data_IF_100197731612
#
_entry.id   IF_100197731612
#
_cell.length_a   1.000
_cell.length_b   1.000
_cell.length_c   1.000
_cell.angle_alpha   90.00
_cell.angle_beta   90.00
_cell.angle_gamma   90.00
#
_symmetry.space_group_name_H-M   'P 1'
#
loop_
_entity.id
_entity.type
_entity.pdbx_description
1 polymer ?
#
# COMPACT_ATOMS: atom_id res chain seq x y z
N UNK A 1 55.06 -4.54 7.36
CA UNK A 1 54.56 -5.24 6.11
C UNK A 1 53.57 -5.92 6.91
N UNK A 2 53.04 -6.80 8.12
CA UNK A 2 52.25 -7.23 8.66
C UNK A 2 50.81 -6.62 9.07
N UNK A 3 51.46 -5.33 9.61
CA UNK A 3 49.86 -4.35 10.38
C UNK A 3 49.39 -3.48 9.12
N UNK A 4 49.95 -3.60 8.03
CA UNK A 4 49.52 -2.51 6.56
C UNK A 4 48.56 -3.25 5.81
N UNK A 5 48.95 -4.89 5.73
CA UNK A 5 47.62 -5.62 5.39
C UNK A 5 46.73 -5.98 6.02
N UNK A 6 46.39 -5.78 7.62
CA UNK A 6 45.45 -5.97 8.37
C UNK A 6 44.13 -4.79 8.38
N UNK A 7 44.83 -3.43 7.70
CA UNK A 7 44.32 -1.89 7.87
C UNK A 7 43.28 -2.35 6.50
N UNK A 8 43.92 -2.92 5.50
CA UNK A 8 43.37 -2.90 4.03
C UNK A 8 42.11 -4.33 3.99
N UNK A 9 42.43 -5.37 5.00
CA UNK A 9 41.11 -6.12 5.59
C UNK A 9 39.89 -5.40 5.95
N UNK A 10 40.45 -4.73 6.72
CA UNK A 10 39.81 -3.68 7.62
C UNK A 10 38.69 -2.49 6.70
N UNK A 11 39.16 -1.88 5.77
CA UNK A 11 38.72 -1.12 4.83
C UNK A 11 37.95 -1.71 4.12
N UNK A 12 37.94 -3.04 3.94
CA UNK A 12 36.96 -4.02 2.31
C UNK A 12 35.86 -3.99 3.19
N UNK A 13 36.07 -4.46 4.62
CA UNK A 13 34.80 -4.98 5.46
C UNK A 13 34.12 -3.64 5.42
N UNK A 14 34.13 -2.30 6.32
CA UNK A 14 33.70 -1.46 6.14
C UNK A 14 32.59 -0.94 4.74
N UNK A 15 33.65 -1.23 3.46
CA UNK A 15 32.83 -0.85 2.16
C UNK A 15 31.95 -1.81 2.02
N UNK A 16 32.21 -2.98 2.06
CA UNK A 16 31.05 -3.93 2.17
C UNK A 16 30.01 -3.82 2.66
N UNK A 17 29.71 -3.06 4.21
CA UNK A 17 28.57 -2.94 5.33
C UNK A 17 27.95 -1.55 4.57
N UNK A 18 29.14 -0.81 3.90
CA UNK A 18 28.07 0.37 3.40
C UNK A 18 27.06 0.22 2.31
N UNK A 19 26.43 -0.85 1.52
CA UNK A 19 26.13 -1.24 0.31
C UNK A 19 24.63 -1.31 0.76
N UNK A 20 24.07 -1.54 2.20
CA UNK A 20 22.81 -2.33 2.05
C UNK A 20 21.94 -0.31 2.08
N UNK A 21 22.40 0.29 2.13
CA UNK A 21 21.90 1.86 2.83
C UNK A 21 21.69 2.71 1.59
N UNK A 22 22.39 2.70 0.36
CA UNK A 22 22.45 2.80 -0.90
C UNK A 22 21.23 2.09 -2.02
N UNK A 23 20.57 0.63 -1.14
CA UNK A 23 20.07 0.25 -1.95
C UNK A 23 18.21 0.72 -1.49
N UNK A 24 18.08 1.65 -0.88
CA UNK A 24 16.81 2.16 -0.76
C UNK A 24 16.02 2.53 -2.08
N UNK A 25 15.10 1.99 -2.93
CA UNK A 25 14.67 2.48 -4.15
C UNK A 25 13.61 3.26 -3.03
N UNK A 26 13.67 4.62 -4.07
CA UNK A 26 13.20 5.78 -3.65
C UNK A 26 11.73 5.24 -4.14
N UNK A 27 10.91 5.19 -2.90
CA UNK A 27 9.62 4.34 -2.92
C UNK A 27 8.34 5.75 -2.39
N UNK A 28 8.07 6.01 -3.78
CA UNK A 28 6.73 6.98 -3.27
C UNK A 28 5.51 6.67 -2.99
N UNK A 29 4.40 7.16 -2.29
CA UNK A 29 3.04 6.69 -1.95
C UNK A 29 2.43 6.64 -2.66
N UNK A 30 1.57 6.34 -2.81
CA UNK A 30 0.17 5.76 -4.01
C UNK A 30 -0.70 6.72 -3.67
N UNK A 31 -1.14 7.49 -3.99
CA UNK A 31 -2.68 8.24 -3.96
C UNK A 31 -3.29 7.27 -3.88
N UNK A 32 -4.69 7.54 -2.67
CA UNK A 32 -5.95 6.75 -2.84
C UNK A 32 -6.76 7.96 -3.01
N UNK A 33 -8.04 7.74 -3.66
CA UNK A 33 -8.86 8.63 -3.45
C UNK A 33 -9.97 8.16 -3.74
N UNK A 34 -11.54 8.16 -3.66
CA UNK A 34 -13.11 7.53 -3.39
C UNK A 34 -13.54 8.28 -4.71
N UNK A 35 -13.53 6.91 -5.55
CA UNK A 35 -14.58 6.96 -6.78
C UNK A 35 -15.96 7.56 -6.87
N UNK A 36 -16.10 6.22 -5.97
CA UNK A 36 -17.56 6.24 -5.67
C UNK A 36 -17.99 5.71 -4.52
N UNK A 37 -19.41 5.75 -3.77
CA UNK A 37 -19.97 5.69 -2.45
C UNK A 37 -21.60 4.57 -2.95
N UNK A 38 -21.99 4.16 -3.07
CA UNK A 38 -23.52 3.63 -2.87
C UNK A 38 -23.81 2.45 -2.24
N UNK A 39 -25.29 2.54 -1.89
CA UNK A 39 -26.21 1.55 -1.23
C UNK A 39 -26.24 0.68 -2.56
N UNK A 40 -26.28 -0.39 -1.88
CA UNK A 40 -26.42 -2.13 -2.89
C UNK A 40 -27.53 -1.94 -2.54
N UNK A 41 -28.42 -2.69 -3.27
CA UNK A 41 -29.70 -3.54 -3.28
C UNK A 41 -29.74 -4.34 -1.88
N UNK A 42 -30.42 -4.18 -0.43
CA UNK A 42 -30.55 -5.64 0.03
C UNK A 42 -31.57 -5.88 0.66
N UNK A 43 -32.36 -6.89 0.59
CA UNK A 43 -33.57 -7.60 1.28
C UNK A 43 -33.35 -8.00 2.54
N UNK A 44 -32.03 -6.99 3.42
CA UNK A 44 -32.03 -6.76 4.74
C UNK A 44 -32.14 -5.94 5.25
N UNK A 45 -32.11 -5.81 6.83
CA UNK A 45 -32.75 -4.36 7.47
C UNK A 45 -31.38 -3.83 7.08
N UNK A 46 -30.30 -4.25 7.31
CA UNK A 46 -28.77 -3.85 7.31
C UNK A 46 -28.44 -3.64 6.46
N UNK A 47 -28.25 -1.65 5.64
CA UNK A 47 -27.69 -1.76 4.50
C UNK A 47 -26.41 -1.87 4.23
N UNK A 48 -26.12 -3.04 3.26
CA UNK A 48 -24.44 -2.64 2.29
C UNK A 48 -24.59 -1.67 1.20
N UNK A 49 -23.23 -1.40 1.62
CA UNK A 49 -22.66 0.37 0.67
C UNK A 49 -21.56 -0.34 -0.48
N UNK A 50 -21.11 -0.34 -1.37
CA UNK A 50 -20.10 -0.46 -2.31
C UNK A 50 -19.51 1.00 -2.18
N UNK A 51 -18.15 0.84 -2.54
CA UNK A 51 -17.16 1.96 -2.06
C UNK A 51 -15.78 1.83 -3.67
N UNK A 52 -16.25 2.39 -4.41
CA UNK A 52 -14.87 2.74 -5.39
C UNK A 52 -13.69 3.33 -4.69
N UNK A 53 -12.89 2.76 -4.72
CA UNK A 53 -11.02 3.71 -4.76
C UNK A 53 -10.58 3.70 -5.80
N UNK A 54 -10.12 4.85 -6.45
CA UNK A 54 -8.78 4.81 -7.24
C UNK A 54 -7.61 5.07 -6.93
N UNK A 55 -6.86 4.20 -7.21
CA UNK A 55 -5.71 4.48 -6.76
C UNK A 55 -4.37 4.62 -8.11
N UNK A 56 -3.44 5.26 -7.80
CA UNK A 56 -2.13 5.79 -8.59
C UNK A 56 -1.36 5.45 -7.60
N UNK A 57 -0.13 4.85 -8.51
CA UNK A 57 0.43 4.14 -8.12
C UNK A 57 2.09 5.25 -9.20
N UNK A 58 2.69 6.10 -8.48
CA UNK A 58 3.51 6.69 -9.17
C UNK A 58 5.10 5.84 -8.77
N UNK A 59 5.13 4.93 -8.78
CA UNK A 59 6.05 4.06 -9.01
C UNK A 59 6.36 3.19 -10.26
N UNK A 60 8.07 3.05 -10.22
CA UNK A 60 8.72 2.16 -11.45
C UNK A 60 7.99 0.73 -10.85
N UNK A 61 7.43 0.87 -9.82
CA UNK A 61 7.25 -1.46 -9.53
C UNK A 61 5.89 -1.29 -9.15
N UNK A 62 5.13 -2.08 -9.84
CA UNK A 62 4.18 -2.44 -9.89
C UNK A 62 3.46 -3.16 -8.27
N UNK A 63 2.73 -2.28 -7.90
CA UNK A 63 1.77 -2.49 -6.63
C UNK A 63 0.87 -3.42 -6.40
N UNK A 64 1.20 -4.78 -5.69
CA UNK A 64 0.88 -6.00 -5.55
C UNK A 64 0.23 -5.93 -3.76
N UNK A 65 -0.91 -5.87 -4.13
CA UNK A 65 -1.68 -5.38 -2.91
C UNK A 65 -2.19 -6.89 -2.43
N UNK A 66 -1.93 -7.17 -1.23
CA UNK A 66 -2.31 -8.10 -0.33
C UNK A 66 -2.97 -8.17 0.44
N UNK A 67 -3.68 -6.80 0.54
CA UNK A 67 -4.72 -6.54 1.77
C UNK A 67 -4.82 -5.07 1.84
N UNK A 68 -6.10 -4.90 2.37
CA UNK A 68 -6.41 -3.45 2.43
C UNK A 68 -7.38 -3.36 3.72
N UNK A 69 -6.66 -2.68 4.66
CA UNK A 69 -7.41 -1.90 5.94
C UNK A 69 -8.39 -0.74 5.34
N UNK A 70 -9.73 -0.56 5.57
CA UNK A 70 -10.72 0.64 5.77
C UNK A 70 -11.75 0.80 6.57
N UNK A 71 -11.77 2.32 6.82
CA UNK A 71 -12.88 3.10 7.99
C UNK A 71 -13.49 4.05 6.73
N UNK A 72 -15.12 4.00 7.03
CA UNK A 72 -15.61 5.23 6.72
C UNK A 72 -16.03 5.73 7.94
N UNK A 73 -16.04 7.13 7.46
CA UNK A 73 -16.36 8.22 8.65
C UNK A 73 -17.31 9.04 7.94
N UNK A 74 -18.31 9.50 8.78
CA UNK A 74 -19.43 11.01 8.19
C UNK A 74 -19.20 11.07 8.99
N UNK A 75 -19.25 12.96 8.72
CA UNK A 75 -19.15 13.68 9.94
C UNK A 75 -18.35 13.75 11.24
N UNK A 76 -16.86 12.86 11.04
CA UNK A 76 -16.01 12.34 12.08
C UNK A 76 -16.39 11.63 13.20
N UNK A 77 -17.73 10.54 12.84
CA UNK A 77 -18.04 9.48 13.05
C UNK A 77 -18.42 8.40 12.36
N UNK A 78 -17.07 7.49 12.86
CA UNK A 78 -16.74 6.00 12.12
C UNK A 78 -17.93 5.43 11.82
N UNK A 79 -18.53 4.69 10.95
CA UNK A 79 -20.01 4.22 10.32
C UNK A 79 -19.62 2.67 9.85
N UNK A 80 -18.47 2.37 9.73
CA UNK A 80 -17.71 1.21 9.55
C UNK A 80 -15.73 0.58 9.36
N UNK A 81 -15.88 -0.68 9.67
CA UNK A 81 -14.69 -0.59 9.69
C UNK A 81 -14.55 -2.09 8.48
N UNK A 82 -13.37 -2.42 7.90
CA UNK A 82 -12.89 -3.77 6.98
C UNK A 82 -11.70 -4.05 6.72
N UNK A 83 -11.57 -5.13 6.33
CA UNK A 83 -10.37 -5.61 5.95
C UNK A 83 -10.99 -6.04 4.17
N UNK A 84 -10.13 -5.97 2.92
CA UNK A 84 -10.59 -7.24 1.83
C UNK A 84 -8.81 -7.52 1.33
N UNK A 85 -9.12 -8.87 1.08
CA UNK A 85 -7.62 -9.81 0.42
C UNK A 85 -7.97 -9.84 -0.58
N UNK A 86 -8.94 -9.50 -1.66
CA UNK A 86 -9.10 -9.74 -3.12
C UNK A 86 -8.86 -8.00 -3.44
N UNK A 87 -7.89 -7.79 -4.08
CA UNK A 87 -7.55 -6.69 -4.65
C UNK A 87 -6.90 -7.01 -6.20
N UNK A 88 -6.98 -5.97 -6.65
CA UNK A 88 -6.37 -5.65 -8.13
C UNK A 88 -4.82 -5.69 -7.66
N UNK A 89 -3.84 -5.84 -9.02
CA UNK A 89 -2.47 -5.59 -8.99
C UNK A 89 -2.41 -3.88 -9.44
N UNK A 90 -1.82 -2.86 -9.40
CA UNK A 90 -1.77 -1.77 -9.73
C UNK A 90 -0.42 -1.87 -10.73
N UNK A 91 -0.29 -1.56 -12.15
CA UNK A 91 0.59 -1.25 -12.66
C UNK A 91 1.90 -0.44 -12.28
N UNK A 92 3.27 -0.25 -12.45
CA UNK A 92 3.70 0.38 -12.57
C UNK A 92 3.62 1.57 -13.39
N UNK A 93 3.76 3.03 -12.50
CA UNK A 93 2.98 4.06 -13.40
C UNK A 93 2.33 4.11 -14.05
N UNK A 94 1.10 3.32 -13.32
CA UNK A 94 -0.31 2.98 -13.75
C UNK A 94 -1.48 3.26 -12.60
N UNK A 95 -2.21 3.72 -13.11
CA UNK A 95 -3.97 3.76 -11.84
C UNK A 95 -4.66 2.27 -12.01
N UNK A 96 -5.56 2.33 -11.40
CA UNK A 96 -6.82 1.26 -11.31
C UNK A 96 -7.54 1.41 -9.62
N UNK A 97 -8.62 0.76 -10.68
CA UNK A 97 -10.13 1.06 -9.26
C UNK A 97 -10.10 -0.33 -8.52
N UNK A 98 -9.94 -0.82 -6.48
CA UNK A 98 -10.41 -0.92 -6.10
C UNK A 98 -12.00 -0.81 -5.80
N UNK A 99 -12.96 -2.32 -5.64
CA UNK A 99 -14.48 -2.09 -5.61
C UNK A 99 -14.34 -2.64 -3.48
N UNK A 100 -14.48 -2.23 -3.13
CA UNK A 100 -15.30 -2.57 -1.57
C UNK A 100 -16.50 -2.94 -1.34
N UNK A 101 -16.81 -4.20 -0.70
CA UNK A 101 -18.32 -4.29 -0.24
C UNK A 101 -17.72 -4.23 1.35
N UNK A 102 -18.96 -3.54 2.38
CA UNK A 102 -18.87 -3.34 2.96
C UNK A 102 -20.52 -3.33 4.01
N UNK A 103 -20.56 -3.30 5.27
CA UNK A 103 -21.78 -3.47 6.05
C UNK A 103 -21.57 -2.77 7.29
N UNK A 104 -21.99 -1.84 7.92
CA UNK A 104 -21.86 -1.18 8.99
C UNK A 104 -22.08 -2.46 10.20
N UNK A 105 -20.89 -2.19 11.53
CA UNK A 105 -21.16 -2.73 12.44
C UNK A 105 -22.42 -2.44 13.58
#
# INVERSE_FOLDING_TARGET
MRKTRGFIWLGLLFIGLAGCATLRADFEQPTVTVSSFRVLPASSVVPKFEIGLHVVNPNRIPLQLFGMSYAVELEGHRILTGVASELPMISAYGEGDVLLQASPD
#
